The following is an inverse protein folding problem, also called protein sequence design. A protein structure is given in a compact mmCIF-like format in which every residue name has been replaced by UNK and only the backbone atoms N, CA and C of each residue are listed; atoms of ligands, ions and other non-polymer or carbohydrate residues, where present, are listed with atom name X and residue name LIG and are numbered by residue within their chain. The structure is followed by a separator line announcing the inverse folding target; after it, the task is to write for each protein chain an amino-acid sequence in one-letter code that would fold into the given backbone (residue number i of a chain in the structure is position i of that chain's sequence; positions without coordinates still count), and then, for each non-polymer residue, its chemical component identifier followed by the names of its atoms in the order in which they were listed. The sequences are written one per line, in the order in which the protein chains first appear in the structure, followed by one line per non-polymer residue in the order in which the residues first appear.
data_IF_834146820593
#
_entry.id   IF_834146820593
#
_cell.length_a   1.000
_cell.length_b   1.000
_cell.length_c   1.000
_cell.angle_alpha   90.00
_cell.angle_beta   90.00
_cell.angle_gamma   90.00
#
_symmetry.space_group_name_H-M   'P 1'
#
loop_
_entity.id
_entity.type
_entity.pdbx_description
1 polymer ?
#
# COMPACT_ATOMS: atom_id res chain seq x y z
N UNK A 1 -3.88 10.82 -11.14
CA UNK A 1 -2.76 11.87 -9.83
C UNK A 1 -3.46 11.33 -8.61
N UNK A 2 -3.05 11.36 -7.58
CA UNK A 2 -3.17 11.19 -6.33
C UNK A 2 -3.52 12.31 -5.38
N UNK A 3 -4.11 11.84 -4.29
CA UNK A 3 -4.56 13.34 -3.44
C UNK A 3 -3.37 12.53 -1.86
N UNK A 4 -2.99 13.53 -0.79
CA UNK A 4 -2.84 13.10 0.37
C UNK A 4 -4.22 12.33 1.12
N UNK A 5 -3.67 11.34 1.72
CA UNK A 5 -4.90 10.43 2.47
C UNK A 5 -5.94 9.56 1.69
N UNK A 6 -5.53 10.00 0.41
CA UNK A 6 -6.54 9.34 -0.84
C UNK A 6 -6.81 7.82 -0.56
N UNK A 7 -8.35 7.28 -0.60
CA UNK A 7 -8.21 6.12 -0.17
C UNK A 7 -8.14 4.78 -1.60
N UNK A 8 -7.11 3.37 -1.17
CA UNK A 8 -7.20 2.76 -2.29
C UNK A 8 -7.37 2.09 -2.10
N UNK A 9 -8.72 1.20 -2.67
CA UNK A 9 -9.29 -0.06 -2.49
C UNK A 9 -8.48 -0.71 -3.07
N UNK A 10 -8.64 -2.30 -1.85
CA UNK A 10 -8.27 -3.53 -2.72
C UNK A 10 -8.62 -4.63 -3.56
N UNK A 11 -8.38 -5.56 -4.19
CA UNK A 11 -9.31 -6.78 -4.14
C UNK A 11 -9.81 -7.26 -3.38
N UNK A 12 -9.14 -7.42 -2.12
CA UNK A 12 -9.18 -8.63 -0.99
C UNK A 12 -10.39 -7.79 -0.31
N UNK A 13 -10.79 -5.95 -0.41
CA UNK A 13 -12.01 -5.57 0.43
C UNK A 13 -11.42 -4.35 1.19
N UNK A 14 -9.71 -4.50 1.41
CA UNK A 14 -9.45 -3.66 2.37
C UNK A 14 -9.23 -2.20 1.76
N UNK A 15 -8.98 -1.70 2.37
CA UNK A 15 -8.36 -0.33 1.69
C UNK A 15 -7.04 0.21 2.58
N UNK A 16 -5.99 0.44 1.36
CA UNK A 16 -4.78 1.08 1.38
C UNK A 16 -5.07 2.55 1.42
N UNK A 17 -3.85 3.38 1.71
CA UNK A 17 -4.04 5.04 2.02
C UNK A 17 -2.49 5.40 0.72
N UNK A 18 -2.83 6.63 0.35
CA UNK A 18 -1.69 7.13 -0.15
C UNK A 18 -1.66 8.34 0.86
N UNK A 19 -0.27 8.55 1.41
CA UNK A 19 0.54 9.51 1.72
C UNK A 19 1.49 10.14 0.86
N UNK A 20 1.19 12.12 1.33
CA UNK A 20 2.11 12.51 0.31
C UNK A 20 3.27 13.48 0.84
N UNK A 21 3.60 13.32 1.97
CA UNK A 21 4.20 13.93 2.78
C UNK A 21 5.56 14.39 2.56
N UNK A 22 6.20 13.43 2.18
CA UNK A 22 7.68 12.67 1.46
C UNK A 22 7.78 12.14 0.37
N UNK A 23 7.07 12.81 -0.51
CA UNK A 23 6.98 11.57 -1.94
C UNK A 23 5.76 10.96 -1.72
N UNK A 24 5.72 9.96 -2.81
CA UNK A 24 4.86 9.21 -2.94
C UNK A 24 4.97 7.96 -2.00
N UNK A 25 3.91 7.39 -0.99
CA UNK A 25 3.87 6.82 -0.14
C UNK A 25 2.97 5.53 0.08
N UNK A 26 2.42 4.40 0.25
CA UNK A 26 1.57 3.63 0.71
C UNK A 26 1.75 2.75 2.01
N UNK A 27 0.26 3.73 2.77
CA UNK A 27 0.41 2.78 3.77
C UNK A 27 -0.41 1.76 4.09
N UNK A 28 -0.60 1.04 4.68
CA UNK A 28 -0.95 -0.45 4.88
C UNK A 28 -1.03 -0.36 6.50
N UNK A 29 -1.06 -2.03 6.90
CA UNK A 29 -1.81 -2.09 8.08
C UNK A 29 -0.92 -1.60 9.29
N UNK A 30 0.21 -2.05 9.30
CA UNK A 30 1.65 -1.80 9.90
C UNK A 30 2.00 -0.69 10.70
N UNK A 31 1.78 0.44 10.39
CA UNK A 31 1.71 1.80 10.95
C UNK A 31 2.99 2.29 10.05
N UNK A 32 4.16 1.48 9.29
CA UNK A 32 5.05 1.79 8.34
C UNK A 32 5.03 1.52 7.18
N UNK A 33 5.21 3.41 6.41
CA UNK A 33 4.76 3.39 5.23
C UNK A 33 5.92 3.02 4.24
N UNK A 34 5.36 2.37 2.92
CA UNK A 34 5.90 2.05 1.77
C UNK A 34 6.33 3.19 0.57
N UNK A 35 7.58 3.35 0.16
CA UNK A 35 7.92 4.65 -0.46
C UNK A 35 7.85 3.90 -1.97
N UNK A 36 7.11 4.59 -2.62
CA UNK A 36 7.38 4.28 -3.90
C UNK A 36 8.48 4.69 -4.65
N UNK A 37 9.27 3.46 -5.04
CA UNK A 37 10.93 3.74 -5.62
C UNK A 37 10.65 3.90 -7.20
N UNK A 38 9.41 3.32 -7.84
CA UNK A 38 9.33 3.31 -9.32
C UNK A 38 7.90 3.49 -9.59
N UNK A 39 7.67 4.42 -10.06
CA UNK A 39 6.15 4.95 -10.52
C UNK A 39 5.58 4.78 -12.36
N UNK A 40 4.51 4.53 -12.37
CA UNK A 40 3.58 4.86 -13.57
C UNK A 40 4.72 3.80 -14.61
N UNK A 41 5.09 2.48 -14.70
CA UNK A 41 5.50 1.36 -15.37
C UNK A 41 4.23 1.19 -16.18
N UNK A 42 4.22 0.76 -17.61
CA UNK A 42 3.33 0.72 -18.36
C UNK A 42 3.51 -0.76 -18.86
N UNK A 43 2.33 -1.77 -18.56
CA UNK A 43 2.18 -3.12 -18.39
C UNK A 43 0.88 -3.32 -19.58
N UNK A 44 0.83 -4.36 -19.98
CA UNK A 44 0.22 -4.89 -21.49
C UNK A 44 -1.68 -4.46 -20.29
N UNK A 45 -1.67 -4.23 -19.28
CA UNK A 45 -3.04 -4.57 -18.76
C UNK A 45 -3.46 -3.21 -17.60
N UNK A 46 -2.45 -2.29 -17.64
CA UNK A 46 -2.91 -0.98 -16.66
C UNK A 46 -1.14 -0.84 -16.24
N UNK A 47 -1.40 0.09 -15.12
CA UNK A 47 0.37 0.30 -14.46
C UNK A 47 1.06 -0.27 -13.70
N UNK A 48 1.73 -0.29 -13.19
CA UNK A 48 2.64 -0.78 -12.13
C UNK A 48 3.46 -0.28 -11.36
N UNK A 49 3.09 0.30 -10.49
CA UNK A 49 4.29 0.98 -9.36
C UNK A 49 4.94 0.05 -8.33
N UNK A 50 6.28 0.33 -8.09
CA UNK A 50 7.24 -0.42 -7.43
C UNK A 50 7.52 0.17 -6.17
N UNK A 51 7.57 -0.49 -4.90
CA UNK A 51 7.68 -0.25 -3.53
C UNK A 51 9.05 -0.73 -2.90
N UNK A 52 9.46 -0.43 -1.82
CA UNK A 52 10.87 -0.44 -1.33
C UNK A 52 10.04 -1.54 0.27
N UNK A 53 8.76 -1.53 0.19
CA UNK A 53 8.16 -2.46 1.36
C UNK A 53 7.04 -3.63 0.76
N UNK A 54 7.00 -4.70 1.06
CA UNK A 54 5.98 -5.72 1.53
C UNK A 54 5.09 -4.79 2.11
N UNK A 55 3.42 -5.01 1.62
CA UNK A 55 2.26 -4.52 1.80
C UNK A 55 1.75 -5.85 3.02
N UNK A 56 1.02 -5.46 4.01
CA UNK A 56 0.67 -6.68 4.89
C UNK A 56 -0.61 -6.22 4.77
N UNK A 57 -1.84 -7.17 4.85
CA UNK A 57 -3.33 -7.30 5.09
C UNK A 57 -3.31 -7.81 6.39
N UNK A 58 -4.59 -7.01 6.89
CA UNK A 58 -4.79 -7.10 8.66
C UNK A 58 -5.05 -8.47 8.75
N UNK A 59 -5.65 -9.26 7.91
CA UNK A 59 -5.68 -10.69 8.08
C UNK A 59 -4.41 -11.59 8.49
N UNK A 60 -3.08 -10.98 7.78
CA UNK A 60 -2.09 -11.53 8.66
C UNK A 60 -1.60 -11.13 9.30
N UNK A 61 -1.53 -10.06 9.97
CA UNK A 61 -1.33 -9.05 10.87
C UNK A 61 -2.42 -10.12 11.94
N UNK A 62 -3.67 -10.36 12.36
CA UNK A 62 -4.47 -10.87 13.35
C UNK A 62 -3.89 -12.29 13.28
N UNK A 63 -3.93 -13.21 12.01
CA UNK A 63 -2.83 -14.45 12.30
C UNK A 63 -1.62 -14.62 12.24
N UNK A 64 -0.82 -13.69 13.18
CA UNK A 64 0.56 -13.22 13.67
C UNK A 64 0.66 -13.03 15.03
N UNK A 65 -0.82 -12.45 15.30
CA UNK A 65 -1.17 -11.76 16.52
C UNK A 65 -2.18 -12.57 17.60
N UNK A 66 -2.55 -13.79 16.89
CA UNK A 66 -3.28 -14.59 17.73
C UNK A 66 -2.83 -15.61 18.20
N UNK A 67 -1.77 -15.41 19.18
CA UNK A 67 -1.24 -15.84 20.35
C UNK A 67 -2.21 -16.37 21.21
N UNK A 68 -2.53 -17.56 20.87
CA UNK A 68 -3.31 -17.88 22.74
C UNK A 68 -2.53 -17.60 24.07
#
# INVERSE_FOLDING_TARGET
DLSDHQELPTVQGESLFAILNHGVQIRDKTGVDANVIGADNIASNGIVHIVDKVLIPQEIIDALTDDH
#
